data_IF_321667034766
#
_entry.id   IF_321667034766
#
_cell.length_a   1.000
_cell.length_b   1.000
_cell.length_c   1.000
_cell.angle_alpha   90.00
_cell.angle_beta   90.00
_cell.angle_gamma   90.00
#
_symmetry.space_group_name_H-M   'P 1'
#
loop_
_entity.id
_entity.type
_entity.pdbx_description
1 polymer ?
#
# COMPACT_ATOMS: atom_id res chain seq x y z
N UNK A 1 18.67 68.64 16.85
CA UNK A 1 19.09 66.83 15.87
C UNK A 1 19.02 65.45 17.16
N UNK A 2 17.26 65.60 18.03
CA UNK A 2 17.06 64.46 18.11
C UNK A 2 16.06 63.50 17.57
N UNK A 3 15.79 64.02 16.51
CA UNK A 3 14.64 63.01 15.66
C UNK A 3 15.40 61.85 15.64
N UNK A 4 16.52 61.99 14.64
CA UNK A 4 16.76 60.52 14.53
C UNK A 4 17.03 59.50 14.91
N UNK A 5 17.45 59.50 16.53
CA UNK A 5 17.66 58.39 17.39
C UNK A 5 16.46 57.70 17.82
N UNK A 6 15.45 58.79 17.94
CA UNK A 6 13.84 58.22 18.05
C UNK A 6 13.05 57.29 16.47
N UNK A 7 13.96 57.83 15.59
CA UNK A 7 13.08 57.22 14.33
C UNK A 7 13.61 56.20 14.15
N UNK A 8 15.06 55.74 14.18
CA UNK A 8 15.89 54.51 14.00
C UNK A 8 15.22 53.41 15.32
N UNK A 9 15.08 53.77 16.51
CA UNK A 9 15.05 52.94 17.34
C UNK A 9 13.08 52.49 16.94
N UNK A 10 12.12 53.80 16.46
CA UNK A 10 10.73 53.22 15.85
C UNK A 10 11.07 52.30 14.82
N UNK A 11 11.74 51.82 14.04
CA UNK A 11 12.03 51.09 12.87
C UNK A 11 12.53 50.06 13.73
N UNK A 12 13.43 50.07 14.67
CA UNK A 12 14.15 48.96 14.78
C UNK A 12 12.56 47.98 15.53
N UNK A 13 11.82 48.46 16.36
CA UNK A 13 10.39 47.75 17.15
C UNK A 13 9.86 47.14 15.48
N UNK A 14 9.68 48.07 14.31
CA UNK A 14 8.37 47.50 14.16
C UNK A 14 9.24 46.01 13.49
N UNK A 15 10.56 46.22 12.87
CA UNK A 15 10.84 45.05 12.24
C UNK A 15 11.24 44.03 13.04
N UNK A 16 11.50 44.45 14.58
CA UNK A 16 11.27 42.86 15.43
C UNK A 16 9.82 42.55 15.23
N UNK A 17 8.66 43.36 15.62
CA UNK A 17 7.44 42.90 15.52
C UNK A 17 7.20 42.12 14.18
N UNK A 18 8.00 42.43 12.99
CA UNK A 18 7.38 41.73 11.80
C UNK A 18 7.81 40.44 11.76
N UNK A 19 9.23 40.50 12.41
CA UNK A 19 9.77 39.39 12.26
C UNK A 19 8.97 37.73 13.83
N UNK A 20 8.62 38.68 14.64
CA UNK A 20 8.09 37.68 15.17
C UNK A 20 6.32 37.56 14.92
N UNK A 21 6.13 38.52 14.44
CA UNK A 21 4.96 37.65 13.68
C UNK A 21 5.13 37.07 12.48
N UNK A 22 6.24 37.04 11.83
CA UNK A 22 6.18 36.12 10.86
C UNK A 22 6.97 34.58 11.12
N UNK A 23 7.35 34.53 12.21
CA UNK A 23 7.89 32.94 13.23
C UNK A 23 6.05 32.53 13.30
N UNK A 24 5.32 33.40 13.92
CA UNK A 24 4.08 33.03 14.50
C UNK A 24 3.67 32.52 13.61
N UNK A 25 3.62 32.78 12.65
CA UNK A 25 3.00 32.15 10.87
C UNK A 25 3.16 31.25 10.90
N UNK A 26 4.90 30.87 10.50
CA UNK A 26 5.54 29.60 10.35
C UNK A 26 4.95 28.48 11.41
N UNK A 27 5.31 29.38 12.49
CA UNK A 27 5.01 27.86 13.63
C UNK A 27 3.40 27.38 13.19
N UNK A 28 2.66 28.34 13.57
CA UNK A 28 0.53 27.85 12.92
C UNK A 28 0.89 27.00 11.56
N UNK A 29 1.39 27.44 10.84
CA UNK A 29 1.61 26.61 8.99
C UNK A 29 2.26 25.26 9.62
N UNK A 30 3.08 24.79 10.25
CA UNK A 30 4.01 23.48 10.90
C UNK A 30 2.87 22.97 11.91
N UNK A 31 2.26 23.61 12.36
CA UNK A 31 1.15 23.01 13.59
C UNK A 31 0.11 22.13 12.61
N UNK A 32 -0.08 23.10 11.69
CA UNK A 32 -1.82 22.56 10.60
C UNK A 32 -0.97 21.48 9.71
N UNK A 33 -0.01 21.47 8.98
CA UNK A 33 0.68 20.59 8.43
C UNK A 33 1.19 19.32 8.67
N UNK A 34 1.44 19.33 10.34
CA UNK A 34 1.71 18.26 11.00
C UNK A 34 0.66 17.24 11.25
N UNK A 35 -0.70 17.89 11.85
CA UNK A 35 -1.52 17.47 12.09
C UNK A 35 -2.63 17.00 10.83
N UNK A 36 -2.25 17.65 9.62
CA UNK A 36 -2.76 17.07 8.15
C UNK A 36 -2.07 15.75 7.86
N UNK A 37 -0.71 15.71 8.20
CA UNK A 37 0.55 14.76 8.00
C UNK A 37 -0.70 13.41 8.84
N UNK A 38 -0.72 13.89 10.23
CA UNK A 38 -1.11 12.36 11.06
C UNK A 38 -2.19 12.29 10.39
N UNK A 39 -3.36 12.72 10.27
CA UNK A 39 -4.49 12.70 9.83
C UNK A 39 -4.63 11.44 8.39
N UNK A 40 -3.68 12.04 7.71
CA UNK A 40 -3.45 11.23 6.54
C UNK A 40 -3.14 9.91 6.46
N UNK A 41 -2.42 10.01 7.48
CA UNK A 41 -1.04 8.59 8.34
C UNK A 41 -2.26 7.93 8.57
N UNK A 42 -3.37 8.00 9.67
CA UNK A 42 -3.70 7.65 9.75
C UNK A 42 -4.98 6.74 9.30
N UNK A 43 -5.75 7.40 7.86
CA UNK A 43 -6.46 7.28 7.12
C UNK A 43 -5.52 5.98 6.08
N UNK A 44 -4.44 6.28 5.74
CA UNK A 44 -3.94 5.65 4.68
C UNK A 44 -3.64 4.13 6.30
N UNK A 45 -2.70 4.16 7.33
CA UNK A 45 -2.91 3.00 8.11
C UNK A 45 -4.16 2.03 8.07
N UNK A 46 -5.57 2.83 8.05
CA UNK A 46 -6.84 2.21 8.17
C UNK A 46 -7.08 1.69 6.81
N UNK A 47 -6.51 1.83 5.76
CA UNK A 47 -7.12 1.56 4.27
C UNK A 47 -5.80 0.47 4.41
N UNK A 48 -4.86 0.38 4.69
CA UNK A 48 -3.92 -0.74 4.78
C UNK A 48 -4.15 -2.02 5.69
N UNK A 49 -4.64 -2.05 6.49
CA UNK A 49 -5.44 -2.39 7.40
C UNK A 49 -6.57 -3.50 6.92
N UNK A 50 -7.26 -2.64 6.40
CA UNK A 50 -8.95 -3.47 5.27
C UNK A 50 -8.13 -4.33 4.30
N UNK A 51 -6.92 -4.00 3.57
CA UNK A 51 -6.69 -4.89 2.57
C UNK A 51 -5.93 -6.16 3.55
N UNK A 52 -5.15 -5.86 4.44
CA UNK A 52 -4.79 -6.91 5.00
C UNK A 52 -5.53 -8.10 5.29
N UNK A 53 -7.06 -7.57 6.20
CA UNK A 53 -7.76 -8.30 6.28
C UNK A 53 -8.87 -8.94 5.54
N UNK A 54 -8.75 -8.53 4.00
CA UNK A 54 -8.98 -8.88 2.87
C UNK A 54 -8.39 -9.80 2.57
N UNK A 55 -7.02 -10.03 2.40
CA UNK A 55 -6.08 -10.44 2.05
C UNK A 55 -6.14 -11.90 2.85
N UNK A 56 -6.01 -11.75 4.04
CA UNK A 56 -6.26 -12.57 5.08
C UNK A 56 -7.41 -13.78 4.78
N UNK A 57 -8.92 -13.20 4.39
CA UNK A 57 -9.91 -13.72 4.26
C UNK A 57 -9.82 -14.21 2.79
N UNK A 58 -9.32 -13.80 1.82
CA UNK A 58 -9.19 -14.63 0.88
C UNK A 58 -7.88 -15.69 0.82
N UNK A 59 -6.86 -15.67 1.72
CA UNK A 59 -5.74 -16.63 1.76
C UNK A 59 -6.84 -17.89 2.64
N UNK A 60 -7.86 -17.43 3.49
CA UNK A 60 -8.46 -18.00 4.18
C UNK A 60 -9.86 -19.41 3.17
N UNK A 61 -10.38 -18.55 2.09
CA UNK A 61 -10.68 -18.94 0.85
C UNK A 61 -10.41 -19.92 -0.22
N UNK A 62 -8.88 -19.52 -0.18
CA UNK A 62 -7.92 -20.19 -1.23
C UNK A 62 -7.28 -20.97 -0.40
N UNK A 63 -7.62 -21.24 0.65
CA UNK A 63 -7.05 -22.77 1.75
C UNK A 63 -7.42 -24.14 1.04
N UNK A 64 -6.56 -25.10 0.77
CA UNK A 64 -6.92 -26.25 0.52
C UNK A 64 -8.10 -27.00 0.74
N UNK A 65 -7.90 -27.48 2.35
CA UNK A 65 -8.93 -27.82 3.10
C UNK A 65 -10.40 -27.16 2.65
N UNK A 66 -10.78 -25.64 2.38
CA UNK A 66 -11.68 -25.12 1.82
C UNK A 66 -11.93 -25.48 0.21
N UNK A 67 -11.38 -25.35 -0.34
CA UNK A 67 -11.62 -25.73 -1.84
C UNK A 67 -12.04 -27.03 -1.79
N UNK A 68 -11.27 -28.20 -1.32
CA UNK A 68 -11.51 -29.83 -1.15
C UNK A 68 -13.03 -29.96 -0.36
N UNK A 69 -13.13 -28.85 0.41
CA UNK A 69 -14.41 -29.51 0.92
C UNK A 69 -15.63 -28.90 0.05
N UNK A 70 -15.34 -27.80 -0.75
CA UNK A 70 -16.36 -27.24 -1.46
C UNK A 70 -16.28 -28.15 -2.78
N UNK A 71 -15.67 -28.57 -2.95
CA UNK A 71 -15.71 -29.52 -4.27
C UNK A 71 -16.05 -30.99 -4.22
N UNK A 72 -16.02 -31.28 -2.59
CA UNK A 72 -16.54 -32.49 -1.89
C UNK A 72 -18.39 -32.33 -1.87
N UNK A 73 -18.95 -31.18 -1.25
CA UNK A 73 -19.75 -30.78 -0.76
C UNK A 73 -20.88 -30.31 -1.77
N UNK A 74 -20.19 -29.45 -2.91
CA UNK A 74 -21.00 -28.89 -3.76
C UNK A 74 -21.07 -29.82 -5.41
N UNK A 75 -20.05 -30.00 -5.40
CA UNK A 75 -19.74 -30.53 -6.80
C UNK A 75 -19.81 -32.23 -7.10
N UNK A 76 -19.70 -33.02 -5.59
CA UNK A 76 -19.73 -34.19 -5.38
C UNK A 76 -18.69 -35.19 -5.57
N UNK A 77 -17.39 -34.11 -5.97
CA UNK A 77 -16.30 -34.88 -6.75
C UNK A 77 -15.19 -35.56 -4.90
N UNK A 78 -14.70 -36.55 -5.34
CA UNK A 78 -14.37 -37.60 -4.38
C UNK A 78 -12.93 -37.50 -4.53
N UNK A 79 -11.72 -36.98 -3.37
CA UNK A 79 -10.52 -36.64 -3.75
C UNK A 79 -10.06 -38.02 -3.47
N UNK A 80 -9.39 -38.81 -4.13
CA UNK A 80 -8.57 -40.09 -4.71
C UNK A 80 -7.68 -39.79 -3.54
N UNK A 81 -7.40 -41.05 -3.25
CA UNK A 81 -6.09 -41.22 -2.15
C UNK A 81 -4.70 -41.63 -2.81
N UNK A 82 -4.49 -41.91 -3.53
CA UNK A 82 -3.85 -41.90 -4.77
C UNK A 82 -4.39 -41.38 -6.11
N UNK A 83 -2.85 -40.71 -6.54
CA UNK A 83 -2.75 -40.42 -7.89
C UNK A 83 -3.59 -41.42 -8.88
N UNK A 84 -4.68 -41.20 -9.19
CA UNK A 84 -5.26 -41.82 -10.42
C UNK A 84 -4.84 -42.37 -11.88
N UNK A 85 -3.94 -41.29 -11.90
CA UNK A 85 -3.00 -41.61 -13.43
C UNK A 85 -1.57 -40.80 -13.43
N UNK A 86 -0.60 -41.98 -13.49
CA UNK A 86 0.54 -41.33 -13.39
C UNK A 86 1.46 -41.18 -14.66
N UNK A 87 1.16 -40.41 -15.46
CA UNK A 87 1.92 -39.70 -16.62
C UNK A 87 3.15 -39.53 -17.12
N UNK A 88 4.01 -40.59 -17.17
CA UNK A 88 5.41 -40.30 -17.27
C UNK A 88 5.95 -39.50 -18.33
N UNK A 89 6.08 -38.33 -18.37
CA UNK A 89 6.36 -37.54 -19.86
C UNK A 89 7.85 -37.53 -20.06
N UNK A 90 8.65 -37.67 -20.81
CA UNK A 90 9.77 -37.75 -21.54
C UNK A 90 10.03 -36.39 -21.82
N UNK A 91 11.56 -35.49 -20.88
CA UNK A 91 11.92 -33.75 -21.16
C UNK A 91 11.53 -34.20 -23.00
N UNK A 92 11.81 -34.95 -23.77
CA UNK A 92 11.94 -34.91 -25.15
C UNK A 92 10.88 -34.80 -25.48
N UNK A 93 9.62 -35.04 -24.83
CA UNK A 93 8.05 -35.26 -25.64
C UNK A 93 7.55 -33.57 -24.95
N UNK A 94 8.22 -33.10 -23.77
CA UNK A 94 8.02 -31.75 -23.45
C UNK A 94 8.50 -30.59 -24.29
N UNK A 95 9.83 -30.99 -25.19
CA UNK A 95 10.40 -30.00 -25.77
C UNK A 95 9.94 -30.08 -27.14
N UNK A 96 9.44 -31.04 -27.57
CA UNK A 96 8.38 -31.58 -28.98
C UNK A 96 7.24 -30.76 -28.53
N UNK A 97 6.39 -30.73 -28.14
CA UNK A 97 5.19 -29.81 -27.43
C UNK A 97 5.49 -28.12 -27.28
N UNK A 98 6.26 -27.94 -26.50
CA UNK A 98 7.03 -26.39 -26.71
C UNK A 98 6.79 -26.23 -28.19
N UNK A 99 7.95 -26.64 -28.70
CA UNK A 99 8.30 -26.26 -30.01
C UNK A 99 7.13 -26.09 -30.97
N UNK A 100 6.20 -27.07 -30.95
CA UNK A 100 4.67 -26.84 -31.86
C UNK A 100 4.12 -26.35 -30.87
N UNK A 101 3.80 -25.92 -29.87
CA UNK A 101 2.88 -24.19 -29.82
C UNK A 101 3.83 -23.27 -30.28
N UNK A 102 5.21 -22.82 -30.02
CA UNK A 102 5.77 -21.43 -30.40
C UNK A 102 5.32 -21.68 -32.29
N UNK A 103 5.60 -23.02 -32.74
CA UNK A 103 5.35 -22.42 -34.37
C UNK A 103 4.01 -21.94 -34.37
N UNK A 104 3.04 -22.29 -33.86
CA UNK A 104 1.64 -22.06 -34.14
C UNK A 104 0.94 -20.87 -33.67
N UNK A 105 1.85 -20.06 -32.86
CA UNK A 105 1.20 -19.00 -31.95
C UNK A 105 2.47 -17.77 -31.87
N UNK A 106 3.24 -17.74 -32.56
CA UNK A 106 4.42 -17.21 -32.88
C UNK A 106 4.01 -16.79 -34.47
#
# INVERSE_FOLDING_TARGET
MKGSTLTKFIIVVIAAALILLTYVMLLTDIKRMNKEKITKQEALNERINRIEMQMVEVQKLMSEDKIVRFAQDSLGLIRPADNLETITISKEQVNQILKAISEKYD
#
